data_IF_222128381707
#
_entry.id   IF_222128381707
#
_cell.length_a   1.000
_cell.length_b   1.000
_cell.length_c   1.000
_cell.angle_alpha   90.00
_cell.angle_beta   90.00
_cell.angle_gamma   90.00
#
_symmetry.space_group_name_H-M   'P 1'
#
loop_
_entity.id
_entity.type
_entity.pdbx_description
1 polymer ?
#
# COMPACT_ATOMS: atom_id res chain seq x y z
N UNK A 1 18.99 -30.43 2.42
CA UNK A 1 17.73 -29.29 2.53
C UNK A 1 17.70 -28.30 2.65
N UNK A 2 17.39 -27.73 2.12
CA UNK A 2 17.35 -26.05 1.71
C UNK A 2 16.82 -25.23 1.56
N UNK A 3 16.31 -24.10 2.65
CA UNK A 3 14.80 -23.45 2.39
C UNK A 3 14.97 -22.37 1.30
N UNK A 4 14.02 -22.66 0.27
CA UNK A 4 13.57 -22.12 -0.70
C UNK A 4 12.85 -20.57 0.18
N UNK A 5 14.01 -19.66 -0.22
CA UNK A 5 13.61 -18.59 0.24
C UNK A 5 13.05 -17.83 -0.81
N UNK A 6 11.37 -17.34 -0.65
CA UNK A 6 10.52 -17.11 -2.00
C UNK A 6 10.86 -15.14 -1.57
N UNK A 7 11.60 -14.90 -3.05
CA UNK A 7 11.28 -13.29 -3.50
C UNK A 7 10.03 -13.12 -3.37
N UNK A 8 9.26 -12.15 -2.42
CA UNK A 8 8.20 -11.43 -2.82
C UNK A 8 8.75 -10.48 -3.34
N UNK A 9 7.84 -9.86 -4.62
CA UNK A 9 8.27 -8.92 -5.18
C UNK A 9 7.04 -8.30 -5.18
N UNK A 10 6.39 -6.90 -4.63
CA UNK A 10 5.86 -6.44 -4.47
C UNK A 10 5.19 -5.65 -5.77
N UNK A 11 4.55 -5.48 -6.73
CA UNK A 11 4.38 -5.14 -7.87
C UNK A 11 3.37 -3.85 -8.06
N UNK A 12 3.49 -3.02 -7.92
CA UNK A 12 2.55 -1.36 -7.97
C UNK A 12 2.34 -1.25 -9.08
N UNK A 13 1.23 -2.04 -9.82
CA UNK A 13 0.09 -1.52 -11.23
C UNK A 13 -0.59 -0.10 -10.76
N UNK A 14 -0.70 0.30 -11.75
CA UNK A 14 -1.63 1.27 -12.33
C UNK A 14 -3.13 0.76 -11.96
N UNK A 15 -3.60 1.41 -11.15
CA UNK A 15 -5.36 0.91 -10.94
C UNK A 15 -5.64 0.78 -12.73
N UNK A 16 -6.07 -0.74 -12.39
CA UNK A 16 -6.43 -1.14 -14.00
C UNK A 16 -7.59 -0.58 -14.76
N UNK A 17 -8.59 -0.37 -13.46
CA UNK A 17 -9.61 0.77 -13.44
C UNK A 17 -9.43 1.83 -12.63
N UNK A 18 -9.10 3.00 -12.82
CA UNK A 18 -9.67 4.42 -12.20
C UNK A 18 -10.61 3.77 -10.96
N UNK A 19 -10.17 3.89 -9.88
CA UNK A 19 -11.60 3.73 -8.69
C UNK A 19 -11.76 5.02 -7.96
N UNK A 20 -12.83 5.04 -8.42
CA UNK A 20 -13.51 6.59 -7.91
C UNK A 20 -13.89 6.68 -6.63
N UNK A 21 -14.15 5.84 -6.06
CA UNK A 21 -13.98 5.10 -4.26
C UNK A 21 -12.37 5.56 -3.76
N UNK A 22 -11.62 5.40 -4.49
CA UNK A 22 -10.00 5.58 -3.94
C UNK A 22 -9.67 6.72 -3.77
N UNK A 23 -10.01 7.32 -5.34
CA UNK A 23 -10.13 8.89 -5.72
C UNK A 23 -10.63 9.96 -4.74
N UNK A 24 -11.96 9.95 -4.47
CA UNK A 24 -13.06 10.58 -3.78
C UNK A 24 -12.38 10.15 -2.33
N UNK A 25 -12.20 9.73 -1.66
CA UNK A 25 -11.65 9.10 -0.73
C UNK A 25 -10.15 10.07 0.03
N UNK A 26 -9.09 10.08 -1.24
CA UNK A 26 -8.16 10.75 -1.52
C UNK A 26 -8.45 12.03 -1.55
N UNK A 27 -9.15 12.75 -1.90
CA UNK A 27 -9.99 13.89 -1.94
C UNK A 27 -10.26 14.54 -1.16
N UNK A 28 -11.09 13.31 -0.36
CA UNK A 28 -11.73 13.73 1.03
C UNK A 28 -10.46 14.37 2.31
N UNK A 29 -9.24 13.10 2.37
CA UNK A 29 -8.26 13.37 2.87
C UNK A 29 -7.44 14.58 2.83
N UNK A 30 -7.61 15.71 1.16
CA UNK A 30 -6.92 16.59 1.00
C UNK A 30 -7.89 17.83 1.26
N UNK A 31 -8.68 17.62 1.39
CA UNK A 31 -10.03 18.93 1.35
C UNK A 31 -10.13 18.85 2.96
N UNK A 32 -9.65 17.94 4.28
CA UNK A 32 -10.11 17.94 5.07
C UNK A 32 -9.11 18.90 5.88
N UNK A 33 -8.13 19.13 5.49
CA UNK A 33 -6.28 19.95 5.83
C UNK A 33 -6.08 18.95 6.84
N UNK A 34 -6.31 17.82 7.12
CA UNK A 34 -5.84 16.85 8.01
C UNK A 34 -3.94 16.18 7.64
N UNK A 35 -3.17 16.19 8.20
CA UNK A 35 -2.04 16.00 7.63
C UNK A 35 -1.95 14.37 7.42
N UNK A 36 -1.24 14.27 5.91
CA UNK A 36 -0.93 12.67 5.60
C UNK A 36 0.33 12.44 6.01
N UNK A 37 0.63 10.94 5.40
CA UNK A 37 1.47 10.31 5.37
C UNK A 37 1.94 9.36 4.41
N UNK A 38 3.08 10.06 3.68
CA UNK A 38 3.87 8.66 2.49
C UNK A 38 5.14 8.02 2.75
N UNK A 39 4.86 6.34 2.79
CA UNK A 39 5.47 5.77 2.96
C UNK A 39 6.36 4.93 2.01
N UNK A 40 7.15 4.53 0.95
CA UNK A 40 7.85 4.09 0.29
C UNK A 40 7.09 2.56 0.80
N UNK A 41 6.87 2.49 -0.54
CA UNK A 41 6.98 0.70 -0.87
C UNK A 41 8.31 -0.11 -0.86
N UNK A 42 9.06 -0.90 0.25
CA UNK A 42 10.03 -1.38 -0.04
C UNK A 42 10.08 -2.66 -1.28
N UNK A 43 9.94 -2.56 -2.29
CA UNK A 43 10.14 -3.63 -3.03
C UNK A 43 10.78 -3.45 -4.72
N UNK A 44 11.29 -4.41 -4.52
CA UNK A 44 12.45 -4.80 -5.99
C UNK A 44 12.15 -3.54 -7.31
N UNK A 45 11.10 -4.00 -7.28
CA UNK A 45 10.00 -2.41 -8.43
C UNK A 45 10.58 -1.03 -8.24
N UNK A 46 10.26 -1.06 -7.19
CA UNK A 46 10.94 0.71 -6.85
C UNK A 46 12.54 0.61 -6.41
N UNK A 47 12.90 -0.37 -6.12
CA UNK A 47 14.65 -0.40 -5.77
C UNK A 47 15.03 -0.97 -6.33
N UNK A 48 15.43 -1.00 -7.86
CA UNK A 48 15.27 -2.13 -8.37
C UNK A 48 17.39 -2.44 -8.23
N UNK A 49 17.79 -1.48 -8.01
CA UNK A 49 19.65 -1.69 -7.32
C UNK A 49 19.76 -2.22 -5.95
N UNK A 50 18.49 -1.88 -5.25
CA UNK A 50 18.74 -2.07 -3.66
C UNK A 50 18.37 -3.80 -2.96
N UNK A 51 19.81 -4.58 -2.52
CA UNK A 51 20.01 -5.77 -2.31
C UNK A 51 18.42 -6.29 -1.56
N UNK A 52 18.09 -7.62 -1.54
CA UNK A 52 16.76 -7.66 -1.10
C UNK A 52 16.87 -7.77 0.03
N UNK A 53 18.15 -8.47 1.41
CA UNK A 53 18.41 -8.13 2.12
C UNK A 53 18.43 -7.21 3.23
N UNK A 54 18.85 -5.92 2.36
CA UNK A 54 18.32 -4.37 2.58
C UNK A 54 17.30 -4.23 2.67
N UNK A 55 16.52 -4.33 1.62
CA UNK A 55 14.79 -4.10 1.78
C UNK A 55 14.26 -4.94 2.59
N UNK A 56 14.33 -5.83 2.64
CA UNK A 56 13.75 -6.75 3.99
C UNK A 56 14.04 -6.29 5.50
N UNK A 57 15.36 -5.74 5.60
CA UNK A 57 15.90 -4.74 7.12
C UNK A 57 15.51 -3.72 7.24
N UNK A 58 15.34 -3.14 6.04
CA UNK A 58 14.34 -1.51 5.99
C UNK A 58 13.09 -1.95 6.17
N UNK A 59 12.39 -2.81 6.07
CA UNK A 59 11.03 -2.91 6.14
C UNK A 59 10.59 -3.09 7.91
N UNK A 60 11.82 -3.62 8.20
CA UNK A 60 10.96 -3.30 10.27
C UNK A 60 11.33 -1.86 10.57
N UNK A 61 11.62 -1.11 10.08
CA UNK A 61 11.91 0.71 10.23
C UNK A 61 11.01 1.50 9.34
N UNK A 62 9.91 0.71 8.93
CA UNK A 62 9.35 1.54 7.73
C UNK A 62 8.11 2.65 8.06
N UNK A 63 7.70 2.35 9.34
CA UNK A 63 6.98 3.79 10.17
C UNK A 63 7.94 4.67 10.50
N UNK A 64 9.31 4.66 10.30
CA UNK A 64 10.44 5.74 10.19
C UNK A 64 10.45 6.09 9.28
N UNK A 65 10.07 6.16 7.98
CA UNK A 65 10.25 6.42 6.43
C UNK A 65 9.08 7.21 6.29
N UNK A 66 7.78 7.83 7.15
CA UNK A 66 7.29 8.51 6.91
C UNK A 66 7.71 9.94 6.65
N UNK A 67 6.99 10.31 5.17
CA UNK A 67 7.45 11.77 4.60
C UNK A 67 5.80 12.63 5.07
N UNK A 68 5.86 13.43 5.57
CA UNK A 68 4.90 14.51 5.89
C UNK A 68 4.34 14.95 4.56
N UNK A 69 2.97 14.99 4.66
CA UNK A 69 2.39 15.70 3.62
C UNK A 69 1.26 16.95 3.76
N UNK A 70 1.73 18.03 4.07
CA UNK A 70 0.89 18.85 4.80
C UNK A 70 -0.56 19.63 4.05
N UNK A 71 0.04 19.32 2.58
CA UNK A 71 -0.79 20.06 1.58
C UNK A 71 -0.54 19.29 0.29
N UNK A 72 -1.64 19.63 -0.48
CA UNK A 72 -1.71 19.01 -1.74
C UNK A 72 -0.51 18.94 -2.70
N UNK A 73 0.68 19.66 -2.77
CA UNK A 73 1.40 20.22 -3.43
C UNK A 73 2.50 19.51 -3.05
N UNK A 74 2.58 19.47 -1.69
CA UNK A 74 3.83 18.15 -1.56
C UNK A 74 4.29 17.23 -1.47
N UNK A 75 2.69 16.83 -2.55
CA UNK A 75 2.82 15.30 -3.05
C UNK A 75 3.86 15.76 -4.76
N UNK A 76 4.10 16.62 -5.24
CA UNK A 76 4.77 16.62 -5.76
C UNK A 76 6.42 16.73 -5.59
N UNK A 77 6.63 16.99 -4.05
CA UNK A 77 8.07 16.80 -3.92
C UNK A 77 8.42 15.49 -3.53
N UNK A 78 7.83 14.22 -3.53
CA UNK A 78 7.89 12.79 -3.52
C UNK A 78 8.90 12.86 -4.56
N UNK A 79 9.71 11.43 -4.38
CA UNK A 79 10.71 11.10 -5.12
C UNK A 79 9.94 10.13 -6.32
N UNK A 80 10.48 11.20 -7.61
CA UNK A 80 10.02 10.56 -9.03
C UNK A 80 10.29 8.96 -9.07
N UNK A 81 9.23 8.68 -9.76
CA UNK A 81 9.42 6.57 -10.14
C UNK A 81 9.58 6.23 -8.86
N UNK A 82 9.09 6.53 -7.53
CA UNK A 82 8.77 5.71 -6.10
C UNK A 82 7.66 5.82 -5.76
N UNK A 83 6.85 4.53 -5.92
CA UNK A 83 5.57 4.10 -5.10
C UNK A 83 5.69 4.18 -3.51
N UNK A 84 4.39 4.57 -3.18
CA UNK A 84 4.86 4.53 -1.55
C UNK A 84 3.21 5.15 -1.28
N UNK A 85 2.81 4.01 -0.05
CA UNK A 85 1.45 4.25 0.80
C UNK A 85 1.08 5.62 1.15
N UNK A 86 0.12 5.92 0.69
CA UNK A 86 -0.56 7.77 0.75
C UNK A 86 -2.06 6.57 2.19
N UNK A 87 -1.33 7.81 3.39
CA UNK A 87 -2.67 7.98 4.70
C UNK A 87 -2.91 8.81 5.09
N UNK A 88 -3.58 9.02 5.80
CA UNK A 88 -3.93 9.99 7.26
C UNK A 88 -2.46 9.40 8.21
N UNK A 89 -2.07 10.49 8.79
CA UNK A 89 -1.02 10.45 10.03
C UNK A 89 -1.03 9.73 11.14
N UNK A 90 -2.20 9.90 11.26
CA UNK A 90 -2.90 8.90 12.36
C UNK A 90 -3.46 7.54 12.17
N UNK A 91 -3.81 7.05 10.64
CA UNK A 91 -4.20 6.11 10.53
C UNK A 91 -3.16 5.22 10.60
N UNK A 92 -2.97 3.57 10.42
CA UNK A 92 -2.62 2.79 11.03
C UNK A 92 -2.10 1.66 9.40
N UNK A 93 -2.93 1.73 8.83
CA UNK A 93 -3.51 0.93 7.58
C UNK A 93 -3.84 2.02 6.53
N UNK A 94 -3.87 1.40 5.19
CA UNK A 94 -4.59 2.14 3.88
C UNK A 94 -4.20 1.13 2.69
N UNK A 95 -5.08 1.01 1.87
CA UNK A 95 -5.24 0.20 0.62
C UNK A 95 -4.63 1.37 -0.27
N UNK A 96 -4.18 2.57 -0.40
CA UNK A 96 -4.23 3.29 -0.68
C UNK A 96 -2.45 3.70 -1.40
N UNK A 97 -2.05 3.92 -2.83
CA UNK A 97 -0.60 4.18 -3.07
C UNK A 97 -0.44 5.20 -3.87
N UNK A 98 0.49 5.73 -3.61
CA UNK A 98 0.71 6.45 -4.87
C UNK A 98 1.84 7.49 -5.17
N UNK A 99 2.67 7.87 -6.39
CA UNK A 99 3.72 8.50 -6.88
C UNK A 99 4.19 9.36 -7.71
N UNK A 100 4.95 10.17 -7.63
CA UNK A 100 4.89 10.79 -8.95
C UNK A 100 5.92 10.57 -10.13
N UNK A 101 5.31 10.86 -11.44
CA UNK A 101 5.77 10.22 -12.85
C UNK A 101 5.45 11.34 -13.84
N UNK A 102 6.86 12.21 -14.45
CA UNK A 102 6.47 13.19 -15.20
C UNK A 102 6.16 14.54 -14.37
N UNK A 103 6.11 14.97 -13.69
CA UNK A 103 5.51 15.74 -12.67
C UNK A 103 4.06 15.65 -12.25
N UNK A 104 3.45 14.23 -12.32
CA UNK A 104 1.93 14.67 -12.28
C UNK A 104 1.91 13.39 -10.75
N UNK A 105 0.97 13.87 -10.33
CA UNK A 105 0.74 12.93 -9.10
C UNK A 105 -0.16 11.77 -9.92
N UNK A 106 0.33 9.91 -9.25
CA UNK A 106 -0.32 9.04 -9.88
C UNK A 106 -1.34 8.47 -8.53
N UNK A 107 -2.66 8.10 -8.12
CA UNK A 107 -3.38 7.53 -7.54
C UNK A 107 -3.42 6.24 -7.50
N UNK A 108 -3.08 4.85 -7.14
CA UNK A 108 -3.13 3.78 -7.24
C UNK A 108 -3.42 2.56 -6.35
N UNK A 109 -3.89 1.72 -6.86
CA UNK A 109 -3.92 0.22 -5.65
C UNK A 109 -2.52 -0.66 -6.18
N UNK A 110 -2.29 -1.11 -4.91
CA UNK A 110 -1.28 -2.57 -4.52
C UNK A 110 -1.94 -3.81 -4.89
N UNK A 111 -1.59 -4.63 -5.53
CA UNK A 111 -1.92 -6.28 -5.61
C UNK A 111 -0.99 -6.96 -5.36
N UNK A 112 -0.46 -7.90 -4.50
CA UNK A 112 0.58 -9.34 -4.88
C UNK A 112 0.46 -9.79 -6.29
N UNK A 113 1.63 -9.65 -6.63
CA UNK A 113 1.39 -10.50 -7.90
C UNK A 113 1.62 -11.93 -7.79
N UNK A 114 1.68 -12.83 -7.31
CA UNK A 114 1.67 -14.28 -7.24
C UNK A 114 0.48 -14.13 -6.84
N UNK A 115 -0.64 -14.04 -5.49
CA UNK A 115 -1.68 -14.63 -5.44
C UNK A 115 -2.78 -13.42 -6.40
N UNK A 116 -2.49 -12.04 -7.04
CA UNK A 116 -3.50 -11.63 -7.18
C UNK A 116 -4.68 -10.67 -6.51
N UNK A 117 -4.23 -10.68 -5.35
CA UNK A 117 -4.97 -9.89 -3.94
C UNK A 117 -4.33 -8.67 -3.35
N UNK A 118 -5.24 -7.82 -3.67
CA UNK A 118 -4.94 -6.39 -3.60
C UNK A 118 -4.09 -6.15 -2.07
N UNK A 119 -3.50 -5.65 -1.86
CA UNK A 119 -2.66 -5.25 -0.70
C UNK A 119 -2.96 -3.99 0.07
N UNK A 120 -2.53 -3.81 1.55
CA UNK A 120 -2.34 -3.06 2.29
C UNK A 120 -1.39 -2.55 2.56
N UNK A 121 -1.11 -1.48 3.53
CA UNK A 121 0.54 -1.19 3.71
C UNK A 121 0.69 -2.08 5.41
N UNK A 122 -0.12 -2.89 5.79
CA UNK A 122 -0.24 -4.00 6.79
C UNK A 122 -0.12 -5.47 6.36
N UNK A 123 -0.64 -5.45 5.13
CA UNK A 123 -0.33 -6.50 4.22
C UNK A 123 -1.55 -7.38 3.15
N UNK A 124 -1.64 -8.32 3.39
CA UNK A 124 -2.52 -8.90 2.08
C UNK A 124 -4.26 -8.36 3.12
N UNK A 125 -4.67 -7.76 2.36
CA UNK A 125 -6.82 -7.29 2.42
C UNK A 125 -7.44 -8.48 2.84
N UNK A 126 -7.64 -8.49 3.87
CA UNK A 126 -8.61 -9.67 3.99
C UNK A 126 -9.84 -9.57 3.67
N UNK A 127 -9.98 -10.45 1.86
CA UNK A 127 -11.99 -10.38 1.86
C UNK A 127 -12.29 -10.50 3.50
N UNK A 128 -13.32 -9.48 3.69
CA UNK A 128 -14.32 -10.24 5.08
C UNK A 128 -15.56 -10.40 4.34
N UNK A 129 -15.00 -11.82 3.23
CA UNK A 129 -16.38 -12.29 2.87
C UNK A 129 -16.81 -13.53 2.87
N UNK A 130 -15.61 -14.45 4.04
CA UNK A 130 -15.49 -15.64 3.96
C UNK A 130 -15.45 -16.03 5.94
N UNK A 131 -15.90 -14.89 6.56
CA UNK A 131 -16.21 -15.56 8.23
C UNK A 131 -17.46 -15.55 8.16
N UNK A 132 -18.99 -15.46 7.89
CA UNK A 132 -20.07 -15.65 8.21
C UNK A 132 -20.94 -16.66 7.84
N UNK A 133 -20.65 -18.01 8.11
CA UNK A 133 -21.37 -18.71 8.37
C UNK A 133 -21.10 -19.93 9.92
N UNK A 134 -21.27 -19.12 11.07
CA UNK A 134 -21.40 -19.71 12.02
C UNK A 134 -22.78 -20.28 12.10
N UNK A 135 -22.99 -22.04 11.90
CA UNK A 135 -23.75 -22.51 12.89
C UNK A 135 -24.72 -22.47 13.56
N UNK A 136 -25.81 -22.54 12.73
CA UNK A 136 -27.17 -23.22 13.71
C UNK A 136 -27.64 -24.46 13.26
N UNK A 137 -27.89 -25.48 14.25
CA UNK A 137 -28.70 -26.44 13.86
C UNK A 137 -28.39 -27.65 14.27
N UNK A 138 -27.95 -27.70 15.55
CA UNK A 138 -27.98 -28.99 16.26
C UNK A 138 -28.26 -30.34 16.34
N UNK A 139 -27.50 -31.17 16.21
CA UNK A 139 -27.53 -32.89 16.98
C UNK A 139 -28.08 -32.53 18.68
N UNK A 140 -28.83 -33.70 18.87
CA UNK A 140 -29.66 -34.79 18.42
C UNK A 140 -30.92 -35.20 19.30
N UNK A 141 -30.64 -36.23 18.57
CA UNK A 141 -31.60 -37.96 18.82
C UNK A 141 -31.63 -38.96 17.69
#
# INVERSE_FOLDING_TARGET
MTPTTSNNTLASQPLAHYDPQVAQRVHGWLASGQPLAWIPILSQDNFPDTPHETLQSARRHQAAMRWPIHQPEDLLDLPEGVTGWLLPADAEDTDVACGVWGGEVYILGVTDRRTGRAQTLLGERGDAATDRCDNEGQSPV
#
